data_IF_790685092203
#
_entry.id   IF_790685092203
#
_cell.length_a   1.000
_cell.length_b   1.000
_cell.length_c   1.000
_cell.angle_alpha   90.00
_cell.angle_beta   90.00
_cell.angle_gamma   90.00
#
_symmetry.space_group_name_H-M   'P 1'
#
loop_
_entity.id
_entity.type
_entity.pdbx_description
1 polymer ?
#
# COMPACT_ATOMS: atom_id res chain seq x y z
N UNK A 1 4.23 -4.27 27.23
CA UNK A 1 4.18 -2.46 26.69
C UNK A 1 3.15 -2.68 25.70
N UNK A 2 2.22 -1.79 25.83
CA UNK A 2 0.70 -1.69 24.98
C UNK A 2 1.33 -0.92 23.47
N UNK A 3 1.19 -1.57 22.50
CA UNK A 3 1.02 -1.70 21.17
C UNK A 3 0.14 -2.06 20.32
N UNK A 4 -0.95 -2.73 21.00
CA UNK A 4 -1.74 -3.22 20.09
C UNK A 4 -3.41 -2.18 19.35
N UNK A 5 -3.22 -1.04 20.24
CA UNK A 5 -4.41 -0.08 19.87
C UNK A 5 -4.26 0.36 18.66
N UNK A 6 -2.91 0.81 18.01
CA UNK A 6 -2.94 2.02 17.41
C UNK A 6 -2.21 0.39 15.48
N UNK A 7 -1.75 -0.33 16.02
CA UNK A 7 -2.10 -1.35 14.52
C UNK A 7 -3.54 -1.48 14.46
N UNK A 8 -4.06 -1.94 15.06
CA UNK A 8 -5.69 -2.55 14.82
C UNK A 8 -6.32 -1.50 14.06
N UNK A 9 -6.37 0.32 14.12
CA UNK A 9 -6.97 1.39 13.51
C UNK A 9 -6.06 1.17 12.39
N UNK A 10 -4.64 1.22 12.16
CA UNK A 10 -4.34 1.59 10.60
C UNK A 10 -5.21 0.63 10.19
N UNK A 11 -5.39 -1.14 10.36
CA UNK A 11 -5.12 -2.24 9.84
C UNK A 11 -6.89 -2.56 9.05
N UNK A 12 -7.54 -1.90 10.67
CA UNK A 12 -9.63 -1.37 9.41
C UNK A 12 -9.68 -0.42 8.76
N UNK A 13 -8.69 0.24 8.63
CA UNK A 13 -8.36 1.46 7.75
C UNK A 13 -8.02 0.80 6.64
N UNK A 14 -6.73 0.08 6.44
CA UNK A 14 -6.52 -0.41 5.25
C UNK A 14 -7.51 -1.38 4.68
N UNK A 15 -8.05 -2.48 5.41
CA UNK A 15 -9.27 -3.47 5.45
C UNK A 15 -10.15 -2.56 4.66
N UNK A 16 -11.36 -1.77 5.22
CA UNK A 16 -12.21 -0.66 4.93
C UNK A 16 -11.82 -0.34 3.56
N UNK A 17 -10.60 0.32 2.80
CA UNK A 17 -9.99 1.08 1.71
C UNK A 17 -9.80 -0.18 0.44
N UNK A 18 -8.91 -1.46 1.20
CA UNK A 18 -8.82 -2.19 0.00
C UNK A 18 -8.49 -3.95 0.53
N UNK A 19 -9.06 -4.19 1.80
CA UNK A 19 -9.12 -4.94 2.46
C UNK A 19 -9.44 -6.60 1.18
N UNK A 20 -11.04 -6.04 0.57
CA UNK A 20 -12.08 -6.78 -0.29
C UNK A 20 -11.93 -6.59 -1.46
N UNK A 21 -12.39 -7.32 -2.52
CA UNK A 21 -12.18 -6.91 -4.15
C UNK A 21 -13.81 -6.04 -4.38
N UNK A 22 -14.40 -5.84 -3.22
CA UNK A 22 -15.79 -4.91 -3.43
C UNK A 22 -15.51 -3.40 -2.96
N UNK A 23 -14.77 -4.04 -1.66
CA UNK A 23 -14.32 -2.63 -1.24
C UNK A 23 -12.97 -1.57 -2.00
N UNK A 24 -12.29 -2.57 -2.30
CA UNK A 24 -11.23 -1.95 -3.23
C UNK A 24 -12.30 -0.84 -4.66
N UNK A 25 -13.27 -1.93 -5.17
CA UNK A 25 -13.71 -1.09 -6.46
C UNK A 25 -14.37 0.10 -6.13
N UNK A 26 -15.32 0.00 -5.01
CA UNK A 26 -16.03 0.81 -4.20
C UNK A 26 -15.12 2.39 -3.96
N UNK A 27 -14.26 2.14 -3.81
CA UNK A 27 -13.42 2.98 -3.34
C UNK A 27 -12.71 3.56 -4.62
N UNK A 28 -12.40 2.57 -5.94
CA UNK A 28 -11.72 3.16 -6.81
C UNK A 28 -12.64 3.94 -7.52
N UNK A 29 -13.82 3.42 -7.84
CA UNK A 29 -14.81 3.64 -8.88
C UNK A 29 -15.68 5.44 -7.93
N UNK A 30 -15.53 5.50 -6.59
CA UNK A 30 -15.95 6.65 -5.82
C UNK A 30 -14.83 7.41 -6.28
N UNK A 31 -13.45 7.10 -6.14
CA UNK A 31 -12.85 8.38 -6.04
C UNK A 31 -12.63 8.81 -8.04
N UNK A 32 -12.57 8.33 -8.69
CA UNK A 32 -12.79 8.19 -9.79
C UNK A 32 -14.17 9.34 -10.40
N UNK A 33 -15.25 9.05 -10.17
CA UNK A 33 -16.74 9.59 -9.83
C UNK A 33 -16.10 11.33 -9.37
N UNK A 34 -15.58 10.32 -8.04
CA UNK A 34 -15.71 12.31 -7.61
C UNK A 34 -14.76 13.20 -7.88
N UNK A 35 -13.80 12.35 -8.36
CA UNK A 35 -12.59 13.12 -9.05
C UNK A 35 -12.84 13.77 -10.42
N UNK A 36 -13.95 13.41 -11.02
CA UNK A 36 -14.61 13.48 -12.34
C UNK A 36 -15.18 14.47 -12.31
N UNK A 37 -16.15 14.83 -10.76
CA UNK A 37 -17.43 15.65 -10.38
C UNK A 37 -16.50 17.04 -10.30
N UNK A 38 -15.58 16.67 -9.38
CA UNK A 38 -14.70 17.88 -8.98
C UNK A 38 -14.07 18.87 -10.62
N UNK A 39 -12.74 17.69 -10.98
CA UNK A 39 -12.28 18.73 -11.86
C UNK A 39 -13.08 19.35 -13.27
N UNK A 40 -14.19 18.73 -13.62
CA UNK A 40 -14.67 19.59 -14.41
C UNK A 40 -15.81 20.79 -13.85
N UNK A 41 -15.76 20.92 -12.57
CA UNK A 41 -16.05 22.16 -11.65
C UNK A 41 -17.53 21.91 -11.69
N UNK A 42 -18.68 20.70 -11.44
CA UNK A 42 -19.87 20.55 -10.53
C UNK A 42 -19.96 20.33 -9.63
N UNK A 43 -18.85 20.56 -8.94
CA UNK A 43 -18.73 20.71 -7.75
C UNK A 43 -17.43 22.20 -7.13
N UNK A 44 -18.27 23.19 -6.84
CA UNK A 44 -17.47 24.06 -6.93
C UNK A 44 -16.83 23.99 -5.10
N UNK A 45 -17.02 23.44 -4.70
CA UNK A 45 -16.56 23.31 -3.16
C UNK A 45 -14.71 22.92 -2.81
N UNK A 46 -14.29 23.80 -2.81
CA UNK A 46 -12.67 24.02 -2.44
C UNK A 46 -11.92 22.72 -1.75
N UNK A 47 -13.44 22.79 -0.29
CA UNK A 47 -12.89 21.51 0.65
C UNK A 47 -12.88 20.71 0.05
N UNK A 48 -14.37 19.63 -0.81
CA UNK A 48 -14.15 18.83 -1.39
C UNK A 48 -12.73 18.42 -2.72
N UNK A 49 -12.04 19.32 -2.85
CA UNK A 49 -10.83 19.56 -3.74
C UNK A 49 -10.08 18.96 -2.86
N UNK A 50 -9.90 19.40 -1.72
CA UNK A 50 -9.14 19.32 -1.28
C UNK A 50 -8.71 18.21 0.22
N UNK A 51 -10.19 17.43 0.21
CA UNK A 51 -10.69 16.14 0.59
C UNK A 51 -10.06 15.09 -0.04
N UNK A 52 -10.10 15.25 -1.47
CA UNK A 52 -9.97 14.29 -2.22
C UNK A 52 -8.99 14.17 -3.35
N UNK A 53 -7.81 15.46 -3.46
CA UNK A 53 -6.78 15.59 -3.73
C UNK A 53 -5.10 15.56 -3.14
N UNK A 54 -5.82 15.98 -1.72
CA UNK A 54 -4.91 15.76 -0.79
C UNK A 54 -5.14 14.76 0.12
N UNK A 55 -6.10 15.32 1.32
CA UNK A 55 -6.50 14.47 2.47
C UNK A 55 -6.46 12.55 1.66
N UNK A 56 -7.13 11.94 0.97
CA UNK A 56 -7.63 10.97 0.23
C UNK A 56 -5.73 10.38 0.28
N UNK A 57 -5.38 10.84 -0.55
CA UNK A 57 -3.70 10.15 -0.98
C UNK A 57 -2.81 10.62 0.36
N UNK A 58 -3.06 11.04 0.88
CA UNK A 58 -1.90 11.08 2.40
C UNK A 58 -2.28 10.21 3.55
N UNK A 59 -3.15 9.80 3.20
CA UNK A 59 -3.84 8.95 4.02
C UNK A 59 -3.58 7.36 3.33
N UNK A 60 -3.64 7.40 2.13
CA UNK A 60 -3.45 6.10 1.73
C UNK A 60 -1.80 6.11 1.31
N UNK A 61 -0.77 6.66 0.77
CA UNK A 61 -0.01 7.12 1.22
C UNK A 61 1.00 6.12 2.33
N UNK A 62 0.91 7.15 3.34
CA UNK A 62 0.67 6.79 4.94
C UNK A 62 1.06 5.52 5.37
N UNK A 63 -0.87 5.19 4.82
CA UNK A 63 -1.33 3.33 5.37
C UNK A 63 0.05 2.22 4.16
N UNK A 64 0.03 2.69 3.05
CA UNK A 64 1.09 1.70 2.40
C UNK A 64 2.47 1.60 3.17
N UNK A 65 3.20 3.16 3.24
CA UNK A 65 4.42 2.90 3.89
C UNK A 65 4.37 2.35 5.03
N UNK A 66 3.32 2.61 6.07
CA UNK A 66 3.17 1.51 7.28
C UNK A 66 2.72 0.22 6.85
N UNK A 67 2.04 0.22 6.22
CA UNK A 67 2.01 -1.42 5.91
C UNK A 67 3.08 -2.25 4.99
N UNK A 68 4.13 -1.43 4.85
CA UNK A 68 5.40 -1.80 3.84
C UNK A 68 6.37 -1.89 5.16
N UNK A 69 6.36 -1.17 5.84
CA UNK A 69 6.95 -1.21 7.45
C UNK A 69 6.59 -2.61 8.40
N UNK A 70 5.76 -3.22 8.22
CA UNK A 70 5.20 -3.96 8.76
C UNK A 70 5.66 -5.37 8.16
N UNK A 71 5.61 -5.60 6.49
CA UNK A 71 5.66 -6.52 6.17
C UNK A 71 6.91 -6.74 5.60
N UNK A 72 7.67 -5.77 5.67
CA UNK A 72 9.43 -5.90 5.50
C UNK A 72 9.91 -6.03 6.77
N UNK A 73 9.27 -6.26 8.20
CA UNK A 73 9.55 -6.70 9.58
C UNK A 73 9.24 -8.25 9.21
N UNK A 74 8.34 -9.12 8.18
CA UNK A 74 7.67 -10.35 8.55
C UNK A 74 8.89 -11.22 7.16
N UNK A 75 8.71 -10.12 6.44
CA UNK A 75 9.69 -10.87 4.85
C UNK A 75 11.06 -9.92 4.60
N UNK A 76 12.24 -10.87 4.63
CA UNK A 76 13.76 -9.85 4.26
C UNK A 76 13.48 -9.87 2.46
N UNK A 77 12.70 -10.60 1.91
CA UNK A 77 12.90 -10.27 0.46
C UNK A 77 11.55 -9.80 -0.25
N UNK A 78 11.68 -8.81 0.16
CA UNK A 78 10.22 -7.56 -1.06
C UNK A 78 10.92 -7.27 -1.65
N UNK A 79 10.19 -7.32 -2.78
CA UNK A 79 10.04 -6.45 -4.58
C UNK A 79 10.41 -5.19 -4.49
N UNK A 80 10.92 -4.45 -3.08
CA UNK A 80 10.99 -3.18 -2.83
C UNK A 80 12.33 -2.38 -4.00
N UNK A 81 12.58 -1.75 -4.28
CA UNK A 81 14.13 -1.04 -4.80
C UNK A 81 14.78 -0.74 -3.15
N UNK A 82 16.22 -1.05 -3.57
CA UNK A 82 16.79 -1.66 -2.44
C UNK A 82 16.97 -0.08 -1.43
N UNK A 83 16.85 0.81 -2.13
CA UNK A 83 16.99 2.11 -1.08
C UNK A 83 15.44 2.20 0.01
N UNK A 84 14.10 1.47 -0.34
CA UNK A 84 13.16 0.76 0.45
C UNK A 84 13.69 -0.34 1.27
N UNK A 85 14.52 -1.11 1.10
CA UNK A 85 14.57 -2.55 1.52
C UNK A 85 15.80 -1.98 3.08
N UNK A 86 16.19 -1.03 2.85
CA UNK A 86 17.58 -0.56 4.11
C UNK A 86 17.09 0.34 4.77
N UNK A 87 15.86 1.11 4.93
CA UNK A 87 15.06 1.46 6.01
C UNK A 87 13.80 1.66 5.41
N UNK A 88 13.04 0.45 5.72
CA UNK A 88 11.63 0.36 5.32
C UNK A 88 10.26 1.14 6.05
N UNK A 89 9.48 1.96 5.67
CA UNK A 89 8.98 2.66 6.71
C UNK A 89 9.93 3.96 7.19
N UNK A 90 10.72 4.71 6.60
CA UNK A 90 11.60 5.48 6.80
C UNK A 90 10.46 6.92 6.70
N UNK A 91 10.32 7.43 8.13
CA UNK A 91 9.42 8.54 8.08
C UNK A 91 9.43 9.22 7.01
N UNK A 92 10.63 9.87 7.14
CA UNK A 92 11.30 10.66 6.22
C UNK A 92 11.24 11.34 4.40
N UNK A 93 10.61 9.97 3.90
CA UNK A 93 10.28 9.59 2.76
C UNK A 93 8.76 10.18 2.91
N UNK A 94 7.72 9.39 3.58
CA UNK A 94 6.44 10.36 3.64
C UNK A 94 6.44 11.13 3.83
N UNK A 95 7.14 11.99 4.90
CA UNK A 95 7.42 13.44 4.99
C UNK A 95 7.61 14.44 3.88
N UNK A 96 8.41 13.90 2.87
CA UNK A 96 8.57 14.37 1.60
C UNK A 96 8.04 14.11 0.44
N UNK A 97 7.00 13.06 0.23
CA UNK A 97 5.85 12.76 -0.37
C UNK A 97 4.66 13.65 0.26
N UNK A 98 4.15 14.22 1.43
CA UNK A 98 3.10 14.84 1.96
C UNK A 98 3.64 16.24 1.47
N UNK A 99 4.79 16.67 1.72
CA UNK A 99 4.78 17.62 1.35
C UNK A 99 5.33 18.13 -0.28
N UNK A 100 5.97 17.35 -1.21
CA UNK A 100 5.71 17.45 -2.16
C UNK A 100 3.70 17.83 -2.70
N UNK A 101 3.30 16.84 -2.22
CA UNK A 101 1.61 16.48 -2.06
C UNK A 101 1.13 18.06 -2.04
N UNK A 102 1.58 18.70 -0.39
CA UNK A 102 1.00 20.30 -0.57
C UNK A 102 1.35 21.26 -1.06
N UNK A 103 2.83 21.28 -1.31
CA UNK A 103 3.39 22.08 -2.71
C UNK A 103 2.17 22.19 -3.87
N UNK A 104 2.01 20.78 -4.28
CA UNK A 104 1.21 20.89 -5.91
C UNK A 104 0.24 21.18 -5.24
N UNK A 105 -0.91 20.98 -4.08
CA UNK A 105 -2.13 21.18 -4.06
C UNK A 105 -2.13 22.86 -3.63
N UNK A 106 -1.19 23.19 -3.27
CA UNK A 106 -1.16 24.68 -2.98
C UNK A 106 -1.33 25.70 -4.17
N UNK A 107 -0.37 24.92 -5.01
CA UNK A 107 -0.35 25.56 -6.42
C UNK A 107 -2.04 25.32 -7.07
N UNK A 108 -2.30 24.62 -6.90
CA UNK A 108 -3.93 24.23 -7.42
C UNK A 108 -4.80 25.28 -6.91
N UNK A 109 -4.92 25.21 -5.54
CA UNK A 109 -6.18 26.02 -4.80
C UNK A 109 -5.63 27.22 -5.19
N UNK A 110 -4.35 28.10 -6.22
CA UNK A 110 -3.92 29.67 -5.72
C UNK A 110 -4.52 30.19 -6.66
N UNK A 111 -4.96 28.78 -7.89
CA UNK A 111 -5.46 29.49 -9.00
C UNK A 111 -4.16 29.98 -10.10
N UNK A 112 -2.97 29.25 -9.92
CA UNK A 112 -1.84 29.79 -10.47
C UNK A 112 -2.02 29.16 -11.89
N UNK A 113 -2.29 27.33 -11.78
CA UNK A 113 -2.97 26.49 -13.02
C UNK A 113 -4.24 26.48 -12.78
N UNK A 114 -5.15 26.82 -13.48
CA UNK A 114 -6.23 26.76 -13.77
C UNK A 114 -6.87 25.21 -14.89
N UNK A 115 -5.82 24.48 -15.42
CA UNK A 115 -5.53 23.28 -16.24
C UNK A 115 -6.16 22.55 -16.24
N UNK A 116 -7.32 22.53 -16.35
CA UNK A 116 -8.41 21.29 -15.64
C UNK A 116 -7.62 19.90 -15.88
N UNK A 117 -6.69 19.22 -17.01
CA UNK A 117 -5.62 18.14 -16.80
C UNK A 117 -5.12 18.14 -15.43
N UNK A 118 -4.67 19.14 -14.64
CA UNK A 118 -4.09 19.45 -13.27
C UNK A 118 -4.85 18.28 -11.77
N UNK A 119 -5.81 19.28 -12.31
CA UNK A 119 -7.03 18.91 -11.81
C UNK A 119 -7.31 16.95 -11.43
N UNK A 120 -7.70 17.33 -12.95
CA UNK A 120 -7.88 15.91 -13.05
C UNK A 120 -6.82 14.63 -12.37
N UNK A 121 -5.27 14.92 -12.57
CA UNK A 121 -4.00 14.50 -11.78
C UNK A 121 -4.41 14.08 -10.32
N UNK A 122 -4.14 14.97 -9.91
CA UNK A 122 -3.93 15.06 -8.69
C UNK A 122 -5.39 14.42 -8.02
N UNK A 123 -7.22 14.73 -8.33
CA UNK A 123 -8.28 14.21 -7.93
C UNK A 123 -8.79 12.98 -8.23
N UNK A 124 -7.91 12.20 -9.03
CA UNK A 124 -8.13 10.77 -10.11
C UNK A 124 -7.57 9.99 -9.49
N UNK A 125 -6.05 10.56 -10.90
CA UNK A 125 -5.50 9.48 -11.38
C UNK A 125 -3.66 9.50 -9.86
N UNK A 126 -3.48 10.51 -9.25
CA UNK A 126 -2.52 10.26 -8.24
C UNK A 126 -3.47 9.37 -7.24
N UNK A 127 -4.76 9.74 -6.70
CA UNK A 127 -5.08 9.28 -5.77
C UNK A 127 -5.79 7.47 -5.77
N UNK A 128 -5.96 7.49 -7.12
CA UNK A 128 -5.91 6.01 -7.61
C UNK A 128 -5.08 5.17 -7.83
N UNK A 129 -4.11 5.72 -8.31
CA UNK A 129 -2.42 5.05 -8.26
C UNK A 129 -2.38 4.81 -6.87
N UNK A 130 -2.14 5.65 -5.50
CA UNK A 130 -1.84 5.12 -4.41
C UNK A 130 -2.67 4.25 -3.67
N UNK A 131 -4.27 4.33 -3.90
CA UNK A 131 -5.40 3.30 -3.73
C UNK A 131 -4.61 1.92 -4.43
N UNK A 132 -4.29 1.63 -5.51
CA UNK A 132 -3.68 0.43 -6.07
C UNK A 132 -2.49 0.16 -5.76
N UNK A 133 -1.86 1.07 -5.09
CA UNK A 133 -0.50 0.58 -4.52
C UNK A 133 -0.44 -0.36 -3.32
N UNK A 134 -1.60 0.40 -2.52
CA UNK A 134 -2.23 -0.03 -1.31
C UNK A 134 -3.00 -1.64 -1.43
N UNK A 135 -3.37 -1.60 -2.38
CA UNK A 135 -4.02 -2.82 -2.48
C UNK A 135 -3.35 -3.98 -3.51
N UNK A 136 -2.18 -3.84 -4.05
CA UNK A 136 -1.12 -4.68 -4.43
C UNK A 136 -0.36 -5.54 -3.38
N UNK A 137 0.21 -3.99 -2.45
CA UNK A 137 0.52 -4.85 -1.41
C UNK A 137 -0.46 -5.55 -0.50
N UNK A 138 -1.33 -5.35 0.00
CA UNK A 138 -2.34 -6.16 0.50
C UNK A 138 -2.60 -7.87 -0.35
N UNK A 139 -2.45 -7.93 -1.52
CA UNK A 139 -2.89 -9.02 -2.11
C UNK A 139 -1.54 -9.65 -2.66
N UNK A 140 -0.41 -8.81 -2.28
CA UNK A 140 0.56 -9.80 -2.72
C UNK A 140 1.20 -11.15 -1.94
N UNK A 141 1.18 -12.04 -2.26
CA UNK A 141 1.04 -13.59 -1.73
C UNK A 141 2.84 -13.42 -1.23
N UNK A 142 3.14 -13.16 -0.07
CA UNK A 142 4.26 -13.97 0.34
C UNK A 142 4.86 -15.53 -0.05
N UNK A 143 5.24 -15.27 -0.83
CA UNK A 143 6.94 -16.34 -1.23
C UNK A 143 6.76 -17.15 0.86
N UNK A 144 6.17 -17.39 1.32
CA UNK A 144 6.70 -17.99 2.62
C UNK A 144 6.64 -19.26 2.47
N UNK A 145 8.42 -19.95 3.03
CA UNK A 145 8.84 -21.38 3.52
C UNK A 145 7.36 -22.51 2.34
N UNK A 146 8.47 -22.47 1.56
CA UNK A 146 8.48 -24.09 0.80
C UNK A 146 9.86 -24.13 -0.17
N UNK A 147 10.64 -24.24 0.59
CA UNK A 147 11.37 -25.63 0.36
C UNK A 147 12.30 -25.46 1.67
N UNK A 148 12.29 -26.36 2.44
CA UNK A 148 13.30 -26.70 3.88
C UNK A 148 12.73 -28.13 4.97
N UNK A 149 11.87 -29.00 4.56
CA UNK A 149 11.29 -29.80 5.21
C UNK A 149 10.78 -31.19 4.55
N UNK A 150 11.22 -31.14 3.05
CA UNK A 150 10.66 -32.16 2.64
C UNK A 150 11.72 -32.84 1.70
N UNK A 151 12.58 -33.46 2.35
CA UNK A 151 12.94 -34.09 1.30
C UNK A 151 14.37 -34.24 2.03
N UNK A 152 14.40 -34.87 3.37
CA UNK A 152 15.49 -36.00 4.48
C UNK A 152 14.36 -37.08 4.87
N UNK A 153 13.90 -37.76 4.44
CA UNK A 153 13.14 -38.72 5.39
C UNK A 153 13.15 -39.76 4.03
N UNK A 154 13.72 -40.29 3.25
CA UNK A 154 13.68 -41.32 2.51
C UNK A 154 15.42 -41.66 3.00
N UNK A 155 16.13 -41.20 3.23
CA UNK A 155 17.75 -42.16 3.11
C UNK A 155 17.66 -42.79 4.68
N UNK A 156 17.73 -42.83 5.53
CA UNK A 156 16.77 -43.66 6.76
C UNK A 156 16.36 -44.79 6.60
N UNK A 157 15.60 -45.12 5.73
CA UNK A 157 15.03 -46.95 5.90
C UNK A 157 16.11 -47.19 4.90
N UNK A 158 16.61 -47.25 4.18
CA UNK A 158 17.63 -47.84 3.44
C UNK A 158 18.63 -48.51 4.37
N UNK A 159 18.98 -47.51 5.12
CA UNK A 159 20.26 -48.20 6.16
C UNK A 159 20.12 -49.24 7.23
N UNK A 160 18.71 -48.64 7.42
CA UNK A 160 18.28 -50.09 8.71
C UNK A 160 18.04 -51.46 7.96
N UNK A 161 17.90 -51.46 6.65
CA UNK A 161 17.25 -52.84 6.14
C UNK A 161 18.58 -53.42 6.04
N UNK A 162 19.81 -52.56 5.77
CA UNK A 162 20.85 -53.13 5.10
C UNK A 162 22.21 -53.65 6.04
N UNK A 163 21.32 -53.43 7.55
CA UNK A 163 22.19 -54.33 8.76
C UNK A 163 21.58 -55.41 9.34
N UNK A 164 20.49 -55.20 8.93
CA UNK A 164 19.46 -56.78 9.24
C UNK A 164 19.67 -57.94 8.74
N UNK A 165 20.33 -57.60 6.81
CA UNK A 165 20.79 -58.90 6.31
C UNK A 165 21.89 -59.43 6.56
N UNK A 166 23.22 -58.81 7.65
CA UNK A 166 24.28 -59.50 7.79
C UNK A 166 24.25 -59.78 9.68
N UNK A 167 23.50 -59.92 10.34
CA UNK A 167 23.81 -61.01 11.24
C UNK A 167 23.25 -62.47 10.81
#
# INVERSE_FOLDING_TARGET
MKEEGKSGLLFKLIQASAGTYRQFQVAFWAQIILGFLYSFGYFDVKIAGFVLGFVMPVLWITLTYRYVLIKARENVRLPFPKWMQKNPGNTLVIVIDILFLALIWTIVLSGLYEAIWVKVIFTMVFPVLTLSMLRNLVIYPFPGKEESDVENTDDISEKEKENQDKE
#
